data_IF_070486788224
#
_entry.id   IF_070486788224
#
_cell.length_a   1.000
_cell.length_b   1.000
_cell.length_c   1.000
_cell.angle_alpha   90.00
_cell.angle_beta   90.00
_cell.angle_gamma   90.00
#
_symmetry.space_group_name_H-M   'P 1'
#
loop_
_entity.id
_entity.type
_entity.pdbx_description
1 polymer ?
#
# COMPACT_ATOMS: atom_id res chain seq x y z
N UNK A 1 -9.84 -6.37 -0.73
CA UNK A 1 -8.69 -5.43 -1.34
C UNK A 1 -8.85 -4.00 -1.94
N UNK A 2 -7.92 -3.34 -1.19
CA UNK A 2 -7.70 -2.20 -1.46
C UNK A 2 -6.16 -1.80 -2.66
N UNK A 3 -6.41 -1.55 -3.87
CA UNK A 3 -4.87 -1.44 -4.74
C UNK A 3 -4.87 0.34 -4.59
N UNK A 4 -3.64 0.41 -4.60
CA UNK A 4 -2.77 1.89 -4.84
C UNK A 4 -2.34 1.88 -5.71
N UNK A 5 -2.07 2.59 -6.95
CA UNK A 5 -0.91 2.72 -7.77
C UNK A 5 -0.90 4.33 -7.77
N UNK A 6 0.34 4.57 -7.63
CA UNK A 6 1.22 5.57 -7.61
C UNK A 6 2.77 5.76 -8.48
N UNK A 7 3.09 7.14 -8.14
CA UNK A 7 4.55 7.18 -9.08
C UNK A 7 5.23 8.17 -8.04
N UNK A 8 4.48 8.33 -6.71
CA UNK A 8 5.82 9.14 -5.66
C UNK A 8 5.91 8.63 -4.43
N UNK A 9 7.78 8.47 -5.19
CA UNK A 9 8.59 7.40 -3.90
C UNK A 9 8.50 7.63 -2.32
N UNK A 10 8.10 8.96 -1.86
CA UNK A 10 8.10 9.16 -0.53
C UNK A 10 7.12 8.53 -0.13
N UNK A 11 6.12 8.11 -0.74
CA UNK A 11 4.62 7.69 -0.24
C UNK A 11 4.24 6.00 -0.33
N UNK A 12 5.45 5.32 -0.88
CA UNK A 12 5.93 4.02 -0.89
C UNK A 12 6.48 3.32 0.09
N UNK A 13 7.25 3.83 1.19
CA UNK A 13 7.64 3.88 2.29
C UNK A 13 6.19 3.95 3.88
N UNK A 14 5.66 5.46 2.77
CA UNK A 14 4.45 6.04 4.18
C UNK A 14 3.48 5.27 3.93
N UNK A 15 3.10 4.91 3.21
CA UNK A 15 1.22 4.39 2.69
C UNK A 15 1.19 2.74 3.65
N UNK A 16 2.37 1.92 3.05
CA UNK A 16 2.28 0.32 3.70
C UNK A 16 2.28 0.95 5.22
N UNK A 17 3.21 1.74 5.81
CA UNK A 17 3.33 1.64 7.30
C UNK A 17 1.97 2.49 8.17
N UNK A 18 1.59 3.33 7.53
CA UNK A 18 0.57 4.05 7.95
C UNK A 18 -0.91 2.76 7.94
N UNK A 19 -0.83 2.10 7.15
CA UNK A 19 -2.09 0.99 6.62
C UNK A 19 -2.01 -0.37 7.90
N UNK A 20 -1.16 -0.54 8.05
CA UNK A 20 -0.31 -1.41 8.95
C UNK A 20 -0.40 -0.99 10.32
N UNK A 21 -0.56 0.83 10.69
CA UNK A 21 -0.73 1.14 11.36
C UNK A 21 -2.31 1.23 13.01
N UNK A 22 -3.13 1.17 11.17
CA UNK A 22 -4.60 1.39 11.50
C UNK A 22 -4.94 -0.24 11.04
N UNK A 23 -4.38 -1.13 11.64
CA UNK A 23 -4.59 -2.57 11.58
C UNK A 23 -4.94 -3.52 10.40
N UNK A 24 -4.70 -2.37 9.42
CA UNK A 24 -5.07 -3.43 7.77
C UNK A 24 -3.69 -3.95 7.80
N UNK A 25 -3.84 -5.21 6.60
CA UNK A 25 -3.13 -6.20 6.19
C UNK A 25 -1.89 -5.26 4.45
N UNK A 26 -0.66 -5.08 4.72
CA UNK A 26 -0.59 -4.90 3.65
C UNK A 26 -0.16 -6.57 2.98
N UNK A 27 -0.30 -6.62 1.60
CA UNK A 27 -0.14 -7.83 0.73
C UNK A 27 0.92 -7.69 -0.18
N UNK A 28 1.17 -6.41 -0.65
CA UNK A 28 2.45 -5.78 -1.74
C UNK A 28 2.34 -4.72 -1.71
N UNK A 29 4.07 -4.58 -1.77
CA UNK A 29 4.21 -3.17 -2.36
C UNK A 29 5.42 -3.59 -3.69
N UNK A 30 5.29 -3.69 -4.57
CA UNK A 30 6.22 -3.68 -6.19
C UNK A 30 5.77 -2.59 -7.06
N UNK A 31 7.28 -2.49 -7.56
CA UNK A 31 7.12 -1.39 -7.96
C UNK A 31 7.11 -1.98 -10.14
N UNK A 32 6.33 -1.55 -10.71
CA UNK A 32 5.83 -2.34 -11.81
C UNK A 32 6.41 -1.85 -13.33
N UNK A 33 6.77 -0.49 -12.75
CA UNK A 33 7.75 -0.10 -14.29
C UNK A 33 8.82 1.20 -13.26
N UNK A 34 9.71 1.86 -14.54
CA UNK A 34 10.65 3.41 -14.46
C UNK A 34 9.67 3.90 -12.84
N UNK A 35 8.71 4.33 -12.80
CA UNK A 35 8.18 5.60 -11.87
C UNK A 35 7.05 4.92 -11.23
N UNK A 36 6.18 3.89 -11.55
CA UNK A 36 5.10 3.53 -10.90
C UNK A 36 4.92 2.33 -9.85
N UNK A 37 4.56 2.72 -8.91
CA UNK A 37 4.24 1.40 -7.98
C UNK A 37 2.97 1.02 -7.30
N UNK A 38 2.72 -0.79 -7.42
CA UNK A 38 1.42 -1.16 -7.11
C UNK A 38 1.35 -1.34 -5.16
N UNK A 39 0.64 -1.64 -4.60
CA UNK A 39 0.26 -1.07 -3.09
C UNK A 39 -1.15 -2.23 -2.70
N UNK A 40 -0.92 -3.26 -2.63
CA UNK A 40 -2.12 -4.24 -2.22
C UNK A 40 -2.24 -4.04 -0.84
N UNK A 41 -3.72 -3.71 0.03
CA UNK A 41 -3.74 -3.34 1.16
C UNK A 41 -5.04 -4.91 1.12
N UNK A 42 -5.47 -5.28 2.37
CA UNK A 42 -6.09 -6.03 2.47
C UNK A 42 -7.15 -4.66 3.67
N UNK A 43 -8.22 -4.37 3.67
CA UNK A 43 -8.74 -3.78 4.66
C UNK A 43 -9.30 -4.40 6.10
N UNK A 44 -8.82 -4.61 6.96
CA UNK A 44 -9.63 -5.29 7.79
C UNK A 44 -10.89 -4.14 8.06
N UNK A 45 -11.87 -4.68 8.63
CA UNK A 45 -13.29 -3.76 9.03
C UNK A 45 -13.17 -4.50 10.47
N UNK A 46 -13.33 -4.12 11.09
CA UNK A 46 -13.12 -4.04 13.13
C UNK A 46 -14.95 -4.52 13.27
N UNK A 47 -15.20 -5.61 13.86
CA UNK A 47 -17.01 -6.26 13.79
C UNK A 47 -17.45 -4.57 14.37
#
# INVERSE_FOLDING_TARGET
VLEILLDYPEAIRRIPKAMENYGHKVLKVEQINNTDWVIQVRKEVGD
#
